data_IF_201843412458
#
_entry.id   IF_201843412458
#
_cell.length_a   1.000
_cell.length_b   1.000
_cell.length_c   1.000
_cell.angle_alpha   90.00
_cell.angle_beta   90.00
_cell.angle_gamma   90.00
#
_symmetry.space_group_name_H-M   'P 1'
#
loop_
_entity.id
_entity.type
_entity.pdbx_description
1 polymer ?
#
# COMPACT_ATOMS: atom_id res chain seq x y z
N UNK A 1 -0.65 -14.22 -7.27
CA UNK A 1 0.79 -14.50 -7.51
C UNK A 1 1.88 -14.87 -8.22
N UNK A 2 1.41 -16.45 -8.53
CA UNK A 2 1.93 -17.28 -9.38
C UNK A 2 2.60 -16.87 -10.83
N UNK A 3 1.62 -16.41 -11.43
CA UNK A 3 1.43 -15.52 -12.61
C UNK A 3 2.53 -14.23 -12.65
N UNK A 4 1.92 -13.27 -12.02
CA UNK A 4 3.15 -11.99 -11.26
C UNK A 4 5.06 -12.32 -11.45
N UNK A 5 4.88 -13.71 -10.07
CA UNK A 5 6.02 -14.28 -10.13
C UNK A 5 7.07 -14.84 -11.42
N UNK A 6 6.30 -15.33 -12.19
CA UNK A 6 6.67 -15.52 -13.74
C UNK A 6 7.08 -14.62 -14.84
N UNK A 7 6.01 -13.47 -14.95
CA UNK A 7 6.30 -12.25 -15.39
C UNK A 7 7.38 -11.52 -15.12
N UNK A 8 7.41 -10.99 -13.38
CA UNK A 8 8.54 -10.52 -12.93
C UNK A 8 9.84 -11.06 -13.21
N UNK A 9 9.59 -12.29 -12.91
CA UNK A 9 11.09 -13.04 -13.10
C UNK A 9 11.75 -13.02 -14.63
N UNK A 10 10.96 -13.02 -15.82
CA UNK A 10 10.97 -12.70 -16.81
C UNK A 10 11.74 -11.76 -17.27
N UNK A 11 11.21 -10.37 -16.63
CA UNK A 11 11.98 -8.73 -16.47
C UNK A 11 13.30 -9.06 -15.44
N UNK A 12 13.17 -9.31 -15.01
CA UNK A 12 14.74 -9.16 -13.89
C UNK A 12 14.80 -10.74 -13.17
N UNK A 13 16.04 -11.68 -13.69
CA UNK A 13 16.27 -12.67 -13.10
C UNK A 13 17.00 -12.83 -12.07
N UNK A 14 18.10 -11.59 -12.01
CA UNK A 14 18.45 -11.07 -10.72
C UNK A 14 18.13 -11.03 -9.46
N UNK A 15 16.68 -11.10 -8.95
CA UNK A 15 16.09 -10.95 -8.13
C UNK A 15 15.17 -11.97 -7.80
N UNK A 16 15.36 -12.40 -6.33
CA UNK A 16 14.47 -13.38 -5.72
C UNK A 16 12.76 -12.94 -5.61
N UNK A 17 12.28 -14.16 -5.78
CA UNK A 17 10.84 -13.64 -5.71
C UNK A 17 9.79 -14.47 -5.55
N UNK A 18 9.26 -14.77 -4.23
CA UNK A 18 8.77 -15.74 -3.50
C UNK A 18 7.07 -15.11 -3.62
N UNK A 19 6.31 -16.34 -4.24
CA UNK A 19 4.94 -15.88 -4.57
C UNK A 19 4.15 -16.98 -3.27
N UNK A 20 3.58 -16.20 -2.71
CA UNK A 20 2.63 -16.60 -1.75
C UNK A 20 0.63 -16.93 -2.27
N UNK A 21 1.27 -18.32 -2.91
CA UNK A 21 -0.82 -18.45 -3.29
C UNK A 21 -1.57 -18.96 -2.28
N UNK A 22 -1.72 -18.00 -1.42
CA UNK A 22 -2.71 -17.77 -0.09
C UNK A 22 -3.14 -16.24 0.41
N UNK A 23 -4.48 -16.98 0.90
CA UNK A 23 -5.06 -15.63 1.37
C UNK A 23 -4.27 -14.92 2.95
N UNK A 24 -3.58 -13.75 2.99
CA UNK A 24 -2.95 -13.12 4.05
C UNK A 24 -3.95 -13.31 4.92
N UNK A 25 -3.98 -13.78 6.27
CA UNK A 25 -4.64 -14.10 7.42
C UNK A 25 -4.14 -13.34 8.41
N UNK A 26 -4.57 -13.47 9.48
CA UNK A 26 -3.90 -13.70 11.08
C UNK A 26 -3.26 -14.63 11.41
N UNK A 27 -3.21 -16.00 10.90
CA UNK A 27 -2.27 -16.85 11.22
C UNK A 27 -1.35 -16.95 11.09
N UNK A 28 -1.21 -16.39 9.40
CA UNK A 28 -0.06 -16.54 8.71
C UNK A 28 0.71 -14.61 8.51
N UNK A 29 0.31 -14.29 8.39
CA UNK A 29 0.04 -12.75 7.99
C UNK A 29 2.38 -12.33 8.97
N UNK A 30 2.01 -12.39 10.16
CA UNK A 30 3.42 -12.21 10.72
C UNK A 30 4.12 -12.69 10.14
N UNK A 31 4.02 -13.68 10.06
CA UNK A 31 5.48 -14.89 9.47
C UNK A 31 5.74 -14.72 7.92
N UNK A 32 4.96 -14.20 7.46
CA UNK A 32 5.40 -13.96 5.65
C UNK A 32 5.84 -12.23 5.92
N UNK A 33 5.14 -11.50 6.72
CA UNK A 33 5.61 -9.86 6.96
C UNK A 33 7.01 -9.97 7.28
N UNK A 34 7.21 -10.61 8.73
CA UNK A 34 8.69 -10.84 8.98
C UNK A 34 9.86 -10.85 8.16
N UNK A 35 9.76 -11.54 7.47
CA UNK A 35 10.90 -11.76 5.81
C UNK A 35 10.76 -10.34 4.98
N UNK A 36 10.37 -9.31 5.61
CA UNK A 36 10.56 -8.20 4.41
C UNK A 36 10.95 -7.45 5.05
N UNK A 37 11.63 -6.02 4.57
CA UNK A 37 11.90 -4.57 5.06
C UNK A 37 10.41 -4.20 5.12
N UNK A 38 9.41 -3.82 3.88
CA UNK A 38 9.11 -2.76 3.32
C UNK A 38 7.60 -3.57 3.19
N UNK A 39 6.36 -2.96 3.50
CA UNK A 39 5.12 -3.62 2.99
C UNK A 39 4.90 -2.56 2.26
N UNK A 40 4.08 -3.16 0.54
CA UNK A 40 3.63 -2.21 -0.28
C UNK A 40 2.13 -2.91 -0.28
N UNK A 41 1.07 -1.83 -0.62
CA UNK A 41 -0.21 -2.34 -0.61
C UNK A 41 -0.84 -2.86 -1.87
N UNK A 42 -1.42 -3.84 -2.54
CA UNK A 42 -1.90 -4.66 -3.27
C UNK A 42 -3.33 -4.56 -3.27
N UNK A 43 -4.20 -4.48 -2.11
CA UNK A 43 -5.36 -4.83 -1.06
C UNK A 43 -6.25 -3.93 -1.70
N UNK A 44 -7.81 -4.69 -1.84
CA UNK A 44 -8.94 -3.97 -2.35
C UNK A 44 -9.83 -4.04 -1.33
N UNK A 45 -9.60 -4.30 -0.04
CA UNK A 45 -10.14 -4.21 1.02
C UNK A 45 -9.61 -3.80 2.52
N UNK A 46 -10.87 -2.95 2.93
CA UNK A 46 -10.30 -2.56 4.52
C UNK A 46 -9.76 -3.45 5.31
N UNK A 47 -10.36 -4.45 5.30
CA UNK A 47 -9.62 -5.63 6.41
C UNK A 47 -8.31 -6.11 6.22
N UNK A 48 -7.89 -6.01 5.23
CA UNK A 48 -6.79 -6.74 4.99
C UNK A 48 -5.58 -5.89 5.52
N UNK A 49 -5.99 -4.45 4.93
CA UNK A 49 -5.45 -3.38 5.27
C UNK A 49 -5.01 -2.93 6.68
N UNK A 50 -6.25 -3.28 7.49
CA UNK A 50 -5.92 -3.05 9.03
C UNK A 50 -4.96 -4.04 9.54
N UNK A 51 -5.05 -5.38 9.07
CA UNK A 51 -4.34 -6.56 9.34
C UNK A 51 -2.82 -6.27 9.08
N UNK A 52 -3.01 -5.91 7.88
CA UNK A 52 -1.24 -5.42 7.28
C UNK A 52 -0.38 -4.25 8.04
N UNK A 53 -1.42 -3.37 8.59
CA UNK A 53 -0.84 -1.83 9.35
C UNK A 53 -0.62 -2.42 10.55
N UNK A 54 -1.44 -3.37 11.62
CA UNK A 54 -0.65 -3.64 12.62
C UNK A 54 -0.09 -4.58 12.90
N UNK A 55 0.25 -5.46 12.01
CA UNK A 55 1.52 -6.54 11.64
C UNK A 55 2.62 -5.20 11.96
N UNK A 56 2.49 -4.73 10.57
CA UNK A 56 3.64 -3.54 10.78
C UNK A 56 4.14 -2.68 11.50
N UNK A 57 3.26 -2.13 12.09
CA UNK A 57 3.33 -1.27 13.37
C UNK A 57 4.05 -2.55 14.67
N UNK A 58 3.60 -3.61 14.86
CA UNK A 58 4.10 -4.65 15.77
C UNK A 58 5.56 -4.76 15.05
N UNK A 59 5.96 -5.36 14.01
CA UNK A 59 7.62 -5.63 13.25
C UNK A 59 8.20 -4.16 13.52
N UNK A 60 7.53 -2.38 13.26
CA UNK A 60 8.14 -1.84 13.23
C UNK A 60 8.64 -1.25 12.03
N UNK A 61 8.03 -2.23 10.91
CA UNK A 61 7.92 -1.87 9.50
C UNK A 61 7.13 -0.92 8.48
N UNK A 62 7.78 -0.26 7.76
CA UNK A 62 6.84 0.83 6.64
C UNK A 62 6.11 0.27 6.10
N UNK A 63 5.44 0.77 5.98
CA UNK A 63 3.69 0.40 5.20
C UNK A 63 3.44 1.67 3.79
N UNK A 64 3.64 1.20 2.74
CA UNK A 64 4.09 2.00 1.64
C UNK A 64 2.32 1.68 1.17
N UNK A 65 0.92 2.82 1.49
CA UNK A 65 0.01 2.31 1.23
C UNK A 65 -0.45 2.71 -0.30
N UNK A 66 -1.21 2.23 -0.81
CA UNK A 66 -1.80 2.74 -2.14
C UNK A 66 -3.31 2.12 -1.96
N UNK A 67 -4.33 3.28 -2.58
CA UNK A 67 -5.79 3.23 -2.58
C UNK A 67 -6.51 3.42 -3.92
N UNK A 68 -6.81 2.90 -4.86
CA UNK A 68 -7.85 3.43 -5.89
C UNK A 68 -9.55 3.14 -5.63
N UNK A 69 -10.12 4.20 -6.24
CA UNK A 69 -11.35 4.13 -6.36
C UNK A 69 -11.57 4.75 -7.63
N UNK A 70 -12.75 4.36 -8.43
CA UNK A 70 -12.95 4.41 -9.68
C UNK A 70 -11.48 5.61 -10.96
N UNK A 71 -12.15 6.81 -10.51
CA UNK A 71 -10.72 7.63 -11.13
C UNK A 71 -9.72 8.32 -10.19
N UNK A 72 -10.15 8.07 -8.90
CA UNK A 72 -9.16 8.29 -7.45
C UNK A 72 -8.29 7.55 -7.32
N UNK A 73 -6.70 8.09 -7.13
CA UNK A 73 -6.28 7.07 -6.11
C UNK A 73 -5.10 8.19 -5.03
N UNK A 74 -4.82 7.36 -3.91
CA UNK A 74 -4.00 8.15 -2.50
C UNK A 74 -3.44 7.27 -2.55
N UNK A 75 -2.13 7.14 -2.01
CA UNK A 75 -0.79 6.82 -1.34
C UNK A 75 -0.58 8.12 -0.24
N UNK A 76 0.10 7.08 0.74
CA UNK A 76 0.92 7.14 1.93
C UNK A 76 2.18 6.38 2.72
N UNK A 77 2.77 6.66 2.89
CA UNK A 77 3.65 5.89 4.03
C UNK A 77 3.71 6.45 5.54
N UNK A 78 3.10 5.05 6.18
CA UNK A 78 3.36 4.82 7.10
C UNK A 78 3.91 3.96 8.07
N UNK A 79 4.03 3.99 9.40
CA UNK A 79 4.85 3.48 10.45
C UNK A 79 6.30 4.02 9.88
N UNK A 80 6.45 5.29 9.53
CA UNK A 80 8.36 5.71 9.22
C UNK A 80 8.33 6.91 9.53
N UNK A 81 9.80 7.34 9.85
CA UNK A 81 10.35 8.78 9.85
C UNK A 81 9.25 8.50 11.65
N UNK A 82 9.65 10.35 11.88
CA UNK A 82 9.57 10.62 13.00
C UNK A 82 7.89 10.59 13.76
N UNK A 83 7.05 11.12 12.82
CA UNK A 83 5.60 11.36 13.30
C UNK A 83 5.11 9.54 13.70
N UNK A 84 5.55 8.75 12.56
CA UNK A 84 4.77 7.42 12.78
C UNK A 84 3.34 7.54 12.47
N UNK A 85 2.45 8.03 11.41
CA UNK A 85 1.25 7.72 11.32
C UNK A 85 1.17 6.20 10.83
N UNK A 86 -0.33 5.91 11.02
CA UNK A 86 -0.68 4.79 10.15
C UNK A 86 -1.82 4.71 10.16
N UNK A 87 -1.90 3.70 9.66
CA UNK A 87 -3.34 3.36 8.21
C UNK A 87 -4.89 3.64 9.57
N UNK A 88 -4.76 3.58 10.95
CA UNK A 88 -5.38 3.91 11.95
C UNK A 88 -6.13 5.60 12.01
N UNK A 89 -4.72 6.15 11.87
CA UNK A 89 -4.81 7.91 11.81
C UNK A 89 -5.49 7.94 10.42
N UNK A 90 -5.71 7.67 9.70
CA UNK A 90 -6.19 7.98 8.32
C UNK A 90 -7.76 7.40 8.72
N UNK A 91 -7.79 6.11 8.65
CA UNK A 91 -9.46 5.36 8.98
C UNK A 91 -9.62 4.77 10.65
N UNK A 92 -10.04 5.90 11.46
CA UNK A 92 -10.19 5.43 13.18
C UNK A 92 -11.24 4.55 13.18
N UNK A 93 -11.98 4.18 12.79
CA UNK A 93 -12.96 3.40 12.92
C UNK A 93 -13.19 2.13 11.77
N UNK A 94 -12.35 0.86 12.52
CA UNK A 94 -12.57 -0.14 11.48
C UNK A 94 -13.74 -0.48 11.26
N UNK A 95 -15.11 -0.82 12.16
CA UNK A 95 -16.24 -1.06 12.18
C UNK A 95 -17.09 -0.12 10.87
N UNK A 96 -16.99 0.77 10.99
CA UNK A 96 -17.62 1.80 10.18
C UNK A 96 -16.74 1.63 8.77
N UNK A 97 -15.66 1.00 8.79
CA UNK A 97 -15.24 1.08 7.00
C UNK A 97 -15.25 -0.31 6.67
N UNK A 98 -15.61 -1.25 7.74
CA UNK A 98 -15.97 -2.85 7.05
C UNK A 98 -17.28 -2.95 6.45
N UNK A 99 -18.35 -1.72 7.35
CA UNK A 99 -19.55 -1.81 6.87
C UNK A 99 -20.19 -0.97 5.95
N UNK A 100 -19.04 -0.23 5.06
CA UNK A 100 -18.94 0.73 3.74
C UNK A 100 -19.49 -0.50 2.76
N UNK A 101 -20.42 0.01 1.68
CA UNK A 101 -20.70 -0.98 1.39
C UNK A 101 -19.40 -0.74 -0.51
N UNK A 102 -18.92 -2.07 -0.61
CA UNK A 102 -18.04 -2.09 -2.00
C UNK A 102 -18.08 -0.92 -3.22
N UNK A 103 -16.80 -0.70 -3.29
CA UNK A 103 -16.41 0.60 -4.44
C UNK A 103 -17.12 0.08 -5.68
N UNK A 104 -17.30 0.70 -6.71
CA UNK A 104 -18.26 1.03 -8.05
C UNK A 104 -17.60 -0.63 -8.54
N UNK A 105 -18.11 -1.41 -8.87
CA UNK A 105 -16.88 -2.20 -9.88
C UNK A 105 -16.84 -2.43 -10.96
N UNK A 106 -14.96 -2.08 -10.84
CA UNK A 106 -14.73 -1.45 -12.23
C UNK A 106 -13.39 -0.36 -12.25
N UNK A 107 -12.40 -0.70 -12.26
CA UNK A 107 -11.70 0.85 -12.30
C UNK A 107 -10.78 0.83 -13.55
N UNK A 108 -10.28 1.84 -14.23
CA UNK A 108 -9.44 1.87 -15.46
C UNK A 108 -8.11 1.89 -14.85
N UNK A 109 -7.21 0.86 -16.04
CA UNK A 109 -6.75 0.36 -15.24
C UNK A 109 -4.94 1.54 -15.81
N UNK A 110 -5.36 3.03 -15.65
CA UNK A 110 -4.25 3.94 -15.64
C UNK A 110 -4.87 4.41 -14.05
N UNK A 111 -5.72 4.09 -13.21
CA UNK A 111 -5.49 4.55 -12.20
C UNK A 111 -4.29 3.84 -11.17
N UNK A 112 -4.58 2.41 -11.15
CA UNK A 112 -3.76 1.73 -10.24
C UNK A 112 -2.41 1.71 -10.76
N UNK A 113 -2.15 1.61 -12.56
CA UNK A 113 -0.63 2.23 -12.73
C UNK A 113 -0.22 3.63 -12.13
N UNK A 114 -1.45 4.59 -12.26
CA UNK A 114 -0.16 5.79 -11.34
C UNK A 114 -0.07 5.31 -9.91
N UNK A 115 -0.85 5.13 -9.30
CA UNK A 115 -0.75 4.97 -7.86
C UNK A 115 0.48 4.11 -7.47
N UNK A 116 0.48 2.69 -8.59
CA UNK A 116 1.39 1.59 -7.65
C UNK A 116 2.82 2.45 -8.47
N UNK A 117 3.21 3.13 -9.68
CA UNK A 117 4.38 3.71 -9.70
C UNK A 117 4.41 4.99 -8.92
N UNK A 118 3.36 5.66 -8.12
CA UNK A 118 4.05 6.10 -6.64
C UNK A 118 4.63 5.80 -5.75
N UNK A 119 3.48 4.74 -5.69
CA UNK A 119 3.90 3.25 -4.13
C UNK A 119 5.60 3.30 -4.29
N UNK A 120 5.66 2.17 -6.11
CA UNK A 120 7.10 2.31 -5.85
C UNK A 120 8.31 3.42 -6.12
N UNK A 121 7.47 4.35 -6.23
CA UNK A 121 8.62 6.02 -5.77
C UNK A 121 9.34 5.68 -4.20
N UNK A 122 7.98 5.67 -3.60
CA UNK A 122 8.20 5.71 -2.22
C UNK A 122 8.84 4.47 -1.80
N UNK A 123 9.10 3.81 -1.97
CA UNK A 123 9.59 2.81 -1.78
C UNK A 123 11.05 3.09 -2.30
N UNK A 124 11.67 3.44 -3.54
CA UNK A 124 12.90 3.79 -3.68
C UNK A 124 13.49 5.09 -3.33
N UNK A 125 13.05 5.73 -2.63
CA UNK A 125 13.01 7.15 -2.17
C UNK A 125 13.33 6.86 -0.07
N UNK A 126 12.63 5.84 0.41
CA UNK A 126 12.97 4.94 1.41
C UNK A 126 14.34 4.32 1.97
N UNK A 127 14.28 3.38 0.28
CA UNK A 127 15.46 2.30 0.25
C UNK A 127 17.04 3.27 0.06
N UNK A 128 16.77 4.06 -0.48
CA UNK A 128 18.16 5.23 -1.61
C UNK A 128 18.05 6.71 -1.00
N UNK A 129 17.21 6.73 0.16
CA UNK A 129 17.36 8.16 0.90
C UNK A 129 17.56 9.30 0.36
N UNK A 130 16.57 9.25 -0.69
CA UNK A 130 16.62 10.66 -1.62
C UNK A 130 15.16 11.30 -1.53
N UNK A 131 14.84 12.63 -1.60
CA UNK A 131 13.58 13.11 -1.23
C UNK A 131 12.93 13.26 -0.25
N UNK A 132 11.49 13.63 -0.69
CA UNK A 132 10.24 13.76 0.79
C UNK A 132 9.62 12.42 0.97
N UNK A 133 9.53 11.42 1.57
CA UNK A 133 8.81 10.29 2.02
C UNK A 133 6.96 11.11 2.07
N UNK A 134 6.28 10.43 1.86
CA UNK A 134 4.90 10.74 2.20
C UNK A 134 4.53 10.13 3.94
N UNK A 135 5.58 10.06 4.57
CA UNK A 135 5.24 9.61 6.06
C UNK A 135 4.33 11.10 6.66
N UNK A 136 3.35 10.83 7.17
CA UNK A 136 2.35 11.91 7.76
C UNK A 136 1.87 12.47 7.01
N UNK A 137 2.09 12.45 5.54
CA UNK A 137 1.12 12.95 4.51
C UNK A 137 0.19 12.04 3.90
N UNK A 138 -1.04 12.65 3.53
CA UNK A 138 -1.83 11.51 2.00
C UNK A 138 -1.62 12.59 0.88
N UNK A 139 -0.99 11.69 0.43
CA UNK A 139 -1.19 11.99 -1.28
C UNK A 139 -2.11 12.04 -1.89
N UNK A 140 -2.83 12.79 -2.67
CA UNK A 140 -4.36 12.02 -3.54
C UNK A 140 -4.45 12.91 -4.75
N UNK A 141 -5.04 11.98 -5.82
CA UNK A 141 -5.26 12.39 -7.42
C UNK A 141 -6.73 12.20 -7.74
N UNK A 142 -7.19 13.06 -8.29
CA UNK A 142 -8.38 12.82 -9.39
C UNK A 142 -8.08 12.92 -10.95
N UNK A 143 -8.26 11.89 -11.76
CA UNK A 143 -7.57 11.80 -13.18
C UNK A 143 -8.31 11.77 -13.77
N UNK A 144 -10.08 12.50 -13.56
CA UNK A 144 -10.64 13.47 -14.52
C UNK A 144 -10.11 15.05 -14.70
N UNK A 145 -9.61 15.16 -13.64
CA UNK A 145 -8.91 16.93 -13.78
C UNK A 145 -7.56 16.94 -13.62
N UNK A 146 -6.63 16.11 -13.05
CA UNK A 146 -5.43 15.79 -13.23
C UNK A 146 -5.07 16.58 -11.94
N UNK A 147 -6.08 16.91 -10.79
CA UNK A 147 -6.03 17.48 -9.88
C UNK A 147 -5.36 16.68 -8.77
N UNK A 148 -3.78 17.11 -7.94
CA UNK A 148 -3.65 16.04 -7.08
C UNK A 148 -3.36 17.51 -5.55
N UNK A 149 -3.42 16.16 -4.90
CA UNK A 149 -3.22 17.16 -3.24
C UNK A 149 -2.41 16.41 -2.18
N UNK A 150 -2.16 17.21 -1.51
CA UNK A 150 -1.35 16.83 -0.16
C UNK A 150 -1.53 17.13 1.51
N UNK A 151 -2.11 16.04 2.23
CA UNK A 151 -2.25 16.49 3.37
C UNK A 151 -2.01 15.69 4.20
N UNK A 152 -1.84 16.92 5.75
CA UNK A 152 -1.43 16.21 6.84
C UNK A 152 -2.19 15.41 7.45
N UNK A 153 -1.75 14.12 8.30
CA UNK A 153 -2.35 12.61 8.82
C UNK A 153 -2.34 13.50 10.45
#
# INVERSE_FOLDING_TARGET
AICAAERLSALNSEIEIHPYAARLTKDNAYDIIQEYDIVVDGCDNFATRYLINDICIAQKKPYVYGAICGFEGQVSVFNYGNQKKNYRDLYPDEEEMQRMPPPPKGVMGVTPAIVGSIEATEVLKIICGFGDVLAGELWTIDLRTLQSNKFSL
#
